data_IF_848177159049
#
_entry.id   IF_848177159049
#
_cell.length_a   1.000
_cell.length_b   1.000
_cell.length_c   1.000
_cell.angle_alpha   90.00
_cell.angle_beta   90.00
_cell.angle_gamma   90.00
#
_symmetry.space_group_name_H-M   'P 1'
#
loop_
_entity.id
_entity.type
_entity.pdbx_description
1 polymer ?
#
# COMPACT_ATOMS: atom_id res chain seq x y z
N UNK A 1 -8.71 -23.37 15.63
CA UNK A 1 -8.24 -22.44 14.54
C UNK A 1 -6.81 -21.69 14.51
N UNK A 2 -5.73 -21.98 14.04
CA UNK A 2 -4.32 -21.92 14.65
C UNK A 2 -4.42 -19.77 13.93
N UNK A 3 -3.87 -19.28 14.69
CA UNK A 3 -4.19 -17.84 14.13
C UNK A 3 -2.68 -18.19 13.28
N UNK A 4 -2.89 -17.61 11.77
CA UNK A 4 -1.67 -17.77 10.53
C UNK A 4 -0.77 -16.72 11.31
N UNK A 5 0.43 -17.16 12.01
CA UNK A 5 1.32 -16.62 12.86
C UNK A 5 2.10 -15.68 11.24
N UNK A 6 3.06 -14.69 11.77
CA UNK A 6 3.86 -14.20 10.80
C UNK A 6 4.84 -14.93 10.35
N UNK A 7 5.16 -15.08 9.07
CA UNK A 7 6.85 -15.65 8.98
C UNK A 7 7.93 -15.13 8.81
N UNK A 8 8.98 -15.03 9.77
CA UNK A 8 10.24 -14.98 10.10
C UNK A 8 10.60 -14.15 8.77
N UNK A 9 10.94 -12.98 8.68
CA UNK A 9 11.68 -12.14 7.58
C UNK A 9 13.17 -12.72 7.54
N UNK A 10 14.00 -13.47 7.98
CA UNK A 10 15.23 -14.27 8.24
C UNK A 10 14.68 -15.79 6.98
N UNK A 11 13.96 -16.09 7.14
CA UNK A 11 13.17 -16.96 6.33
C UNK A 11 13.22 -17.02 4.58
N UNK A 12 13.16 -15.94 4.13
CA UNK A 12 12.14 -15.75 2.99
C UNK A 12 13.84 -15.16 2.45
N UNK A 13 14.01 -15.91 1.16
CA UNK A 13 14.92 -15.81 0.01
C UNK A 13 14.50 -14.62 -1.30
N UNK A 14 14.97 -13.80 -2.10
CA UNK A 14 14.39 -13.09 -3.21
C UNK A 14 15.83 -12.63 -4.54
N UNK A 15 15.85 -13.62 -5.24
CA UNK A 15 17.02 -13.44 -5.90
C UNK A 15 18.36 -14.10 -5.62
N UNK A 16 18.24 -14.82 -4.54
CA UNK A 16 19.59 -15.38 -3.93
C UNK A 16 19.73 -15.36 -2.66
N UNK A 17 19.73 -13.89 -2.14
CA UNK A 17 19.50 -12.70 -1.14
C UNK A 17 18.63 -13.45 0.07
N UNK A 18 18.89 -12.96 1.12
CA UNK A 18 17.91 -13.20 2.34
C UNK A 18 17.05 -11.45 2.34
N UNK A 19 15.36 -11.93 2.51
CA UNK A 19 15.04 -10.52 2.78
C UNK A 19 15.61 -9.65 3.88
N UNK A 20 16.35 -10.54 4.91
CA UNK A 20 17.11 -9.59 5.97
C UNK A 20 17.57 -8.36 5.29
N UNK A 21 18.89 -9.35 4.20
CA UNK A 21 19.70 -8.53 4.08
C UNK A 21 19.41 -7.62 3.10
N UNK A 22 18.46 -7.58 1.97
CA UNK A 22 17.90 -6.53 1.39
C UNK A 22 17.22 -5.89 1.81
N UNK A 23 16.56 -5.89 2.95
CA UNK A 23 15.99 -4.72 3.46
C UNK A 23 17.28 -4.00 4.64
N UNK A 24 18.43 -4.25 4.96
CA UNK A 24 19.36 -4.19 5.66
C UNK A 24 20.31 -3.17 4.43
N UNK A 25 20.99 -3.99 3.44
CA UNK A 25 20.78 -2.70 2.34
C UNK A 25 20.25 -1.68 2.08
N UNK A 26 19.03 -1.69 1.45
CA UNK A 26 17.82 -0.42 1.38
C UNK A 26 17.85 0.23 2.42
N UNK A 27 18.05 0.17 3.96
CA UNK A 27 17.87 1.46 4.83
C UNK A 27 19.42 2.24 4.56
N UNK A 28 20.65 1.21 4.87
CA UNK A 28 21.75 1.82 4.54
C UNK A 28 21.72 3.05 3.18
N UNK A 29 20.98 2.99 1.77
CA UNK A 29 21.18 3.03 0.79
C UNK A 29 20.14 4.62 1.12
N UNK A 30 18.92 4.32 2.06
CA UNK A 30 18.18 5.83 2.48
C UNK A 30 19.59 6.60 3.26
N UNK A 31 20.58 6.13 3.96
CA UNK A 31 21.53 6.73 4.91
C UNK A 31 22.65 7.40 3.93
N UNK A 32 22.58 6.90 2.78
CA UNK A 32 24.06 7.13 1.88
C UNK A 32 24.91 6.60 2.04
N UNK A 33 24.94 5.04 3.06
CA UNK A 33 25.50 4.51 3.41
C UNK A 33 26.32 3.86 3.03
N UNK A 34 27.97 3.25 2.92
CA UNK A 34 28.53 2.55 2.17
C UNK A 34 28.00 0.86 2.09
N UNK A 35 27.89 0.18 0.85
CA UNK A 35 26.99 -1.01 0.34
C UNK A 35 24.92 -1.13 1.06
N UNK A 36 24.79 0.27 0.71
CA UNK A 36 23.60 0.72 0.64
C UNK A 36 23.14 0.23 -0.61
N UNK A 37 21.90 -0.23 -1.35
CA UNK A 37 21.03 -0.72 -2.21
C UNK A 37 19.86 -0.54 -2.53
N UNK A 38 19.26 -0.14 -2.97
CA UNK A 38 17.77 0.40 -3.18
C UNK A 38 16.83 -1.26 -3.45
N UNK A 39 15.93 -1.55 -2.57
CA UNK A 39 15.87 -2.96 -2.67
C UNK A 39 14.87 -3.15 -4.10
N UNK A 40 15.31 -3.73 -4.50
CA UNK A 40 13.73 -4.61 -5.61
C UNK A 40 13.26 -6.38 -5.26
N UNK A 41 12.08 -5.71 -4.88
CA UNK A 41 11.48 -6.97 -4.44
C UNK A 41 10.26 -7.66 -5.51
N UNK A 42 10.78 -7.19 -6.45
CA UNK A 42 9.81 -7.52 -7.81
C UNK A 42 9.32 -8.77 -7.72
N UNK A 43 8.40 -9.28 -8.12
CA UNK A 43 7.66 -10.80 -8.02
C UNK A 43 8.13 -11.61 -6.46
N UNK A 44 8.29 -11.07 -5.45
CA UNK A 44 8.71 -11.45 -4.43
C UNK A 44 7.26 -12.22 -3.58
N UNK A 45 7.67 -13.26 -2.74
CA UNK A 45 6.59 -13.65 -1.81
C UNK A 45 6.94 -13.16 -0.64
N UNK A 46 6.02 -12.17 -0.02
CA UNK A 46 6.37 -11.99 0.88
C UNK A 46 4.82 -11.77 1.97
N UNK A 47 3.69 -12.85 1.30
CA UNK A 47 2.87 -13.25 2.24
C UNK A 47 3.00 -13.21 3.39
N UNK A 48 2.50 -12.91 4.64
CA UNK A 48 2.22 -12.65 6.14
C UNK A 48 3.57 -12.42 6.81
N UNK A 49 4.24 -11.71 5.63
CA UNK A 49 5.48 -11.13 6.29
C UNK A 49 5.36 -9.91 7.72
N UNK A 50 6.13 -10.41 8.83
CA UNK A 50 6.46 -8.78 9.62
C UNK A 50 7.36 -7.51 9.02
N UNK A 51 6.55 -7.19 8.32
CA UNK A 51 7.16 -5.71 7.69
C UNK A 51 6.84 -3.95 8.89
N UNK A 52 6.64 -4.56 10.14
CA UNK A 52 6.41 -3.42 10.53
C UNK A 52 7.23 -2.46 10.94
N UNK A 53 6.93 -1.12 10.61
CA UNK A 53 7.99 0.06 10.75
C UNK A 53 9.19 0.26 9.59
N UNK A 54 8.94 -0.66 8.48
CA UNK A 54 10.12 -0.97 7.77
C UNK A 54 9.90 0.55 6.93
N UNK A 55 11.64 1.13 6.96
CA UNK A 55 11.97 2.01 5.71
C UNK A 55 11.65 1.46 3.89
N UNK A 56 10.59 1.49 3.38
CA UNK A 56 10.44 0.97 1.96
C UNK A 56 10.44 2.26 1.00
N UNK A 57 10.59 3.20 1.38
CA UNK A 57 10.50 4.26 0.67
C UNK A 57 11.36 4.04 -0.71
N UNK A 58 10.64 4.52 -1.79
CA UNK A 58 11.37 4.54 -2.82
C UNK A 58 11.29 3.04 -3.17
N UNK A 59 11.27 1.56 -2.94
CA UNK A 59 11.32 0.59 -2.74
C UNK A 59 10.65 -0.08 -4.18
N UNK A 60 11.53 -1.11 -5.22
CA UNK A 60 10.58 -2.00 -6.25
C UNK A 60 9.87 -2.89 -4.98
N UNK A 61 8.58 -3.20 -5.53
CA UNK A 61 7.97 -3.49 -5.31
C UNK A 61 6.57 -4.36 -6.10
N UNK A 62 6.91 -4.34 -7.53
CA UNK A 62 6.15 -4.83 -9.13
C UNK A 62 5.75 -5.94 -8.65
N UNK A 63 4.91 -6.02 -8.35
CA UNK A 63 3.86 -8.00 -8.63
C UNK A 63 3.94 -8.75 -7.59
N UNK A 64 4.75 -8.79 -6.39
CA UNK A 64 4.97 -8.86 -4.79
C UNK A 64 3.04 -9.51 -4.63
N UNK A 65 3.89 -10.88 -3.77
CA UNK A 65 2.60 -11.04 -3.26
C UNK A 65 2.80 -10.91 -1.38
N UNK A 66 2.30 -9.65 -1.07
CA UNK A 66 1.84 -9.13 0.29
C UNK A 66 0.57 -9.88 0.39
N UNK A 67 0.10 -10.85 0.77
CA UNK A 67 -1.54 -11.14 1.50
C UNK A 67 -1.03 -11.39 2.66
N UNK A 68 -1.86 -10.58 3.32
CA UNK A 68 -1.90 -10.72 4.74
C UNK A 68 -0.61 -10.28 5.46
N UNK A 69 0.04 -9.80 5.10
CA UNK A 69 1.52 -9.26 5.03
C UNK A 69 0.81 -8.19 6.37
N UNK A 70 1.59 -7.38 7.71
CA UNK A 70 1.94 -6.65 8.19
C UNK A 70 2.82 -5.75 8.22
N UNK A 71 2.06 -4.33 7.66
CA UNK A 71 3.03 -3.04 7.00
C UNK A 71 2.94 -2.27 7.84
N UNK A 72 2.04 -2.25 8.96
CA UNK A 72 2.15 -1.18 10.09
C UNK A 72 2.83 0.05 10.45
N UNK A 73 2.47 1.23 9.96
CA UNK A 73 3.36 2.03 10.16
C UNK A 73 4.71 2.13 9.46
N UNK A 74 5.12 1.74 8.22
CA UNK A 74 5.94 1.39 7.23
C UNK A 74 5.89 2.99 6.52
N UNK A 75 6.93 3.33 5.92
CA UNK A 75 7.13 4.22 5.09
C UNK A 75 7.38 3.55 3.51
N UNK A 76 6.82 3.78 2.70
CA UNK A 76 6.54 3.41 1.53
C UNK A 76 6.19 4.51 0.16
N UNK A 77 6.65 5.88 0.64
CA UNK A 77 6.63 6.93 -0.20
C UNK A 77 7.47 6.71 -1.23
N UNK A 78 6.96 7.03 -2.15
CA UNK A 78 7.22 6.89 -3.81
C UNK A 78 7.77 5.16 -4.02
N UNK A 79 7.18 3.98 -3.24
CA UNK A 79 7.60 2.93 -3.54
C UNK A 79 7.19 2.51 -4.93
N UNK A 80 7.27 1.51 -5.66
CA UNK A 80 6.31 1.23 -6.90
C UNK A 80 5.34 -0.56 -6.26
N UNK A 81 4.40 -0.18 -5.92
CA UNK A 81 3.47 -1.79 -6.14
C UNK A 81 2.64 -1.45 -6.53
N UNK A 82 3.01 -1.47 -7.83
CA UNK A 82 2.05 -2.28 -9.16
C UNK A 82 1.79 -3.29 -9.03
N UNK A 83 0.68 -3.58 -9.56
CA UNK A 83 0.42 -5.06 -9.89
C UNK A 83 0.16 -6.36 -8.62
N UNK A 84 0.52 -5.40 -7.28
CA UNK A 84 1.05 -6.70 -6.42
C UNK A 84 -0.29 -7.05 -5.67
N UNK A 85 -0.43 -8.27 -5.04
CA UNK A 85 -1.21 -8.65 -4.42
C UNK A 85 -1.06 -8.08 -3.21
N UNK A 86 -2.13 -7.05 -2.19
CA UNK A 86 -1.84 -7.14 -0.89
C UNK A 86 -3.20 -7.03 0.05
N UNK A 87 -4.13 -8.04 -0.69
CA UNK A 87 -5.39 -8.47 -0.25
C UNK A 87 -5.36 -9.14 1.30
N UNK A 88 -5.98 -8.16 2.28
CA UNK A 88 -6.45 -8.56 3.62
C UNK A 88 -5.03 -8.44 4.32
N UNK A 89 -4.33 -7.82 3.56
CA UNK A 89 -2.77 -6.80 4.15
C UNK A 89 -3.19 -5.81 5.13
N UNK A 90 -2.75 -5.85 6.44
CA UNK A 90 -2.57 -4.67 7.65
C UNK A 90 -1.63 -3.52 7.14
N UNK A 91 -1.87 -2.17 6.61
CA UNK A 91 -1.34 -1.51 5.98
C UNK A 91 -1.59 -0.33 6.80
N UNK A 92 -2.22 -0.30 8.44
CA UNK A 92 -2.72 0.53 9.25
C UNK A 92 -1.52 2.37 9.50
N UNK A 93 -1.63 3.07 9.17
CA UNK A 93 -1.36 4.45 9.55
C UNK A 93 0.66 4.35 8.97
N UNK A 94 0.38 3.57 7.58
CA UNK A 94 1.77 3.75 6.45
C UNK A 94 1.39 5.15 6.03
N UNK A 95 2.93 5.63 5.02
CA UNK A 95 3.07 6.30 4.55
C UNK A 95 3.24 5.94 2.98
N UNK A 96 1.70 6.23 2.13
CA UNK A 96 1.99 5.88 1.09
C UNK A 96 1.91 7.30 0.08
N UNK A 97 2.94 8.27 0.35
CA UNK A 97 2.91 9.48 -0.36
C UNK A 97 3.50 9.04 -1.65
N UNK A 98 2.85 9.91 -2.80
CA UNK A 98 3.39 9.13 -4.21
C UNK A 98 3.42 7.80 -4.26
N UNK A 99 3.27 6.77 -3.96
CA UNK A 99 3.32 5.50 -3.86
C UNK A 99 2.49 5.15 -5.30
N UNK A 100 3.07 4.23 -6.21
CA UNK A 100 2.44 3.89 -7.09
C UNK A 100 1.30 2.40 -6.94
N UNK A 101 0.10 2.61 -6.60
CA UNK A 101 -0.42 1.02 -6.96
C UNK A 101 -1.60 0.87 -8.23
N UNK A 102 -1.15 1.58 -9.18
CA UNK A 102 -2.04 0.51 -9.93
C UNK A 102 -1.72 -0.33 -10.70
N UNK A 103 -3.48 -1.16 -10.66
CA UNK A 103 -4.10 -2.24 -10.83
C UNK A 103 -3.13 -2.99 -9.58
N UNK A 104 -3.32 -2.69 -8.43
CA UNK A 104 -3.10 -3.57 -7.25
C UNK A 104 -4.48 -3.83 -6.76
N UNK A 105 -3.80 -5.38 -5.95
CA UNK A 105 -5.60 -5.91 -5.32
C UNK A 105 -4.89 -5.85 -4.13
N UNK A 106 -6.06 -4.50 -3.61
CA UNK A 106 -5.75 -3.84 -1.89
C UNK A 106 -7.56 -4.92 -1.42
N UNK A 107 -7.81 -5.58 -2.11
CA UNK A 107 -9.14 -6.35 -1.55
C UNK A 107 -9.22 -6.74 -0.04
N UNK A 108 -10.21 -6.26 1.17
CA UNK A 108 -10.36 -6.49 2.25
C UNK A 108 -9.34 -6.23 3.17
N UNK A 109 -8.01 -5.41 2.61
CA UNK A 109 -7.03 -4.76 3.17
C UNK A 109 -7.85 -3.63 4.52
N UNK A 110 -6.69 -3.56 5.17
CA UNK A 110 -6.93 -2.11 6.26
C UNK A 110 -5.95 -0.76 6.03
N UNK A 111 -6.42 -0.09 5.40
CA UNK A 111 -5.76 1.07 5.55
C UNK A 111 -6.21 2.06 6.45
N UNK A 112 -6.67 2.10 7.17
CA UNK A 112 -6.91 3.39 7.75
C UNK A 112 -6.11 4.05 8.93
N UNK A 113 -5.85 5.51 8.49
CA UNK A 113 -5.07 6.59 9.06
C UNK A 113 -4.11 6.25 7.84
N UNK A 114 -3.76 5.86 6.70
CA UNK A 114 -3.26 6.20 5.61
C UNK A 114 -3.06 7.47 5.22
N UNK A 115 -1.47 8.21 4.66
CA UNK A 115 -1.40 8.86 4.30
C UNK A 115 -1.26 8.39 2.48
N UNK A 116 -2.03 8.47 1.33
CA UNK A 116 -2.35 8.67 -0.08
C UNK A 116 -1.67 9.66 -0.38
N UNK A 117 -1.33 10.44 -0.21
CA UNK A 117 -1.30 12.34 -0.76
C UNK A 117 -0.35 11.66 -2.33
N UNK A 118 -0.77 12.18 -3.58
CA UNK A 118 -0.55 11.86 -4.62
C UNK A 118 0.14 10.89 -5.26
N UNK A 119 -0.49 9.70 -4.78
CA UNK A 119 -0.83 8.20 -4.85
C UNK A 119 -1.50 7.74 -5.89
N UNK A 120 -0.90 6.36 -7.08
CA UNK A 120 -1.62 6.19 -8.33
C UNK A 120 -2.14 5.41 -7.92
N UNK A 121 -3.58 5.07 -7.91
CA UNK A 121 -4.43 3.98 -7.44
C UNK A 121 -5.04 3.91 -9.04
N UNK A 122 -4.58 4.46 -10.03
CA UNK A 122 -5.33 3.48 -11.10
C UNK A 122 -5.70 1.92 -11.37
N UNK A 123 -7.23 1.56 -11.55
CA UNK A 123 -7.07 0.66 -11.78
C UNK A 123 -7.37 -0.44 -10.60
N UNK A 124 -6.56 0.28 -9.81
CA UNK A 124 -7.04 -0.26 -8.16
C UNK A 124 -8.53 -1.10 -7.88
N UNK A 125 -7.87 -2.47 -7.15
CA UNK A 125 -9.15 -3.16 -6.25
C UNK A 125 -9.26 -2.90 -4.92
N UNK A 126 -10.27 -2.16 -4.21
CA UNK A 126 -10.06 -1.74 -3.25
C UNK A 126 -11.78 -2.55 -3.05
N UNK A 127 -12.09 -3.46 -2.80
CA UNK A 127 -13.18 -4.27 -2.50
C UNK A 127 -13.15 -4.57 -1.30
N UNK A 128 -13.99 -3.79 -0.09
CA UNK A 128 -14.24 -4.13 0.74
C UNK A 128 -13.19 -3.99 1.81
N UNK A 129 -12.06 -2.70 1.33
CA UNK A 129 -11.11 -2.55 1.53
C UNK A 129 -11.66 -1.27 3.27
N UNK A 130 -11.10 -1.44 4.36
CA UNK A 130 -11.37 -0.21 5.47
C UNK A 130 -9.94 0.86 5.30
N UNK A 131 -10.76 2.08 5.14
CA UNK A 131 -9.84 2.76 4.67
C UNK A 131 -10.43 4.07 5.68
N UNK A 132 -10.94 4.03 6.84
CA UNK A 132 -11.24 5.17 7.76
C UNK A 132 -9.82 6.15 8.04
N UNK A 133 -10.46 7.19 7.81
CA UNK A 133 -9.45 8.03 8.24
C UNK A 133 -8.40 8.32 7.40
N UNK A 134 -8.39 7.35 5.66
CA UNK A 134 -7.51 7.58 4.98
C UNK A 134 -7.55 9.22 3.76
N UNK A 135 -6.53 9.90 3.80
CA UNK A 135 -5.96 10.95 2.93
C UNK A 135 -5.83 10.74 1.62
N UNK A 136 -6.56 11.02 0.95
CA UNK A 136 -6.26 10.26 -0.41
C UNK A 136 -6.44 11.91 -0.90
N UNK A 137 -5.45 13.04 -1.07
CA UNK A 137 -5.81 14.35 -1.53
C UNK A 137 -4.65 13.94 -2.63
N UNK A 138 -5.15 14.24 -3.91
CA UNK A 138 -4.48 14.32 -5.18
C UNK A 138 -4.48 13.33 -5.32
N UNK A 139 -4.89 12.26 -4.88
CA UNK A 139 -4.58 10.46 -5.84
C UNK A 139 -4.89 10.69 -6.84
N UNK A 140 -4.39 9.69 -7.91
CA UNK A 140 -5.26 9.40 -8.85
C UNK A 140 -6.12 8.05 -8.98
N UNK A 141 -7.25 8.10 -8.85
CA UNK A 141 -8.29 7.15 -8.81
C UNK A 141 -8.62 6.51 -9.79
N UNK A 142 -8.78 6.66 -10.93
CA UNK A 142 -8.93 6.44 -12.57
C UNK A 142 -9.21 4.95 -12.52
N UNK A 143 -10.73 4.78 -12.72
CA UNK A 143 -11.13 3.05 -12.63
C UNK A 143 -10.88 2.42 -11.03
N UNK A 144 -10.54 3.10 -10.15
CA UNK A 144 -10.90 2.38 -9.01
C UNK A 144 -11.76 2.00 -8.41
N UNK A 145 -11.47 0.77 -7.94
CA UNK A 145 -12.71 0.22 -7.31
C UNK A 145 -13.17 -0.47 -5.79
N UNK A 146 -14.11 0.62 -4.76
CA UNK A 146 -13.98 0.44 -3.87
C UNK A 146 -15.10 0.12 -3.48
N UNK A 147 -16.16 -1.00 -4.47
CA UNK A 147 -16.96 -1.04 -3.93
C UNK A 147 -17.21 -2.11 -2.34
N UNK A 148 -18.42 -1.60 -1.65
CA UNK A 148 -17.96 -2.41 -0.37
C UNK A 148 -17.55 -1.43 0.24
N UNK A 149 -16.37 -0.80 0.21
CA UNK A 149 -15.30 -0.63 1.38
C UNK A 149 -15.73 0.23 2.06
N UNK A 150 -15.19 0.46 3.31
CA UNK A 150 -15.50 1.80 4.39
C UNK A 150 -14.81 3.00 3.99
N UNK A 151 -15.20 3.88 3.68
CA UNK A 151 -14.59 5.12 3.93
C UNK A 151 -14.64 6.52 4.92
N UNK A 152 -15.53 6.00 6.15
CA UNK A 152 -16.21 6.91 7.03
C UNK A 152 -14.52 7.77 6.99
N UNK A 153 -15.00 8.67 7.47
CA UNK A 153 -14.17 10.10 7.55
C UNK A 153 -12.51 10.24 6.30
N UNK A 154 -12.92 9.57 5.74
CA UNK A 154 -12.10 9.95 4.25
C UNK A 154 -11.72 11.34 3.98
N UNK A 155 -10.89 11.53 3.62
CA UNK A 155 -10.53 13.05 2.81
C UNK A 155 -10.09 12.66 1.22
N UNK A 156 -11.62 13.11 0.57
CA UNK A 156 -11.07 13.33 -1.05
C UNK A 156 -11.09 14.38 -1.34
N UNK A 157 -9.89 15.19 -1.62
CA UNK A 157 -9.58 16.54 -1.40
C UNK A 157 -8.77 16.63 -3.29
N UNK A 158 -9.26 17.56 -3.92
CA UNK A 158 -8.41 18.00 -5.23
C UNK A 158 -8.25 16.34 -5.76
N UNK A 159 -9.52 15.62 -6.15
CA UNK A 159 -9.46 14.48 -6.85
C UNK A 159 -10.52 14.21 -8.03
N UNK A 160 -9.99 13.42 -8.98
CA UNK A 160 -10.88 13.31 -10.16
C UNK A 160 -11.44 11.77 -9.50
N UNK A 161 -13.30 11.67 -9.94
CA UNK A 161 -13.68 10.66 -9.37
C UNK A 161 -14.09 9.44 -10.82
N UNK A 162 -13.46 10.16 -11.82
CA UNK A 162 -14.05 9.40 -13.09
C UNK A 162 -13.80 8.34 -12.93
N UNK A 163 -14.98 7.29 -13.64
CA UNK A 163 -14.65 5.83 -12.97
C UNK A 163 -14.69 5.19 -11.86
N UNK A 164 -14.33 6.03 -11.13
CA UNK A 164 -14.30 5.35 -9.74
C UNK A 164 -15.63 4.58 -9.37
N UNK A 165 -15.49 3.27 -8.80
CA UNK A 165 -16.68 2.34 -8.47
C UNK A 165 -17.18 2.94 -6.72
N UNK A 166 -18.01 3.07 -6.23
CA UNK A 166 -18.04 3.48 -4.82
C UNK A 166 -19.56 2.18 -4.55
N UNK A 167 -20.09 1.57 -4.94
CA UNK A 167 -20.72 0.68 -5.07
C UNK A 167 -21.31 0.23 -3.62
N UNK A 168 -21.82 0.48 -2.60
CA UNK A 168 -22.01 -0.18 -1.02
C UNK A 168 -21.13 0.49 -0.43
N UNK A 169 -20.17 1.57 -0.94
CA UNK A 169 -19.28 1.79 -0.09
C UNK A 169 -19.73 2.86 0.83
N UNK A 170 -19.62 2.97 2.56
CA UNK A 170 -19.85 3.54 3.46
C UNK A 170 -18.80 4.99 3.32
N UNK A 171 -19.73 5.88 3.19
CA UNK A 171 -18.69 7.86 3.19
C UNK A 171 -19.31 8.45 4.17
N UNK A 172 -20.01 7.95 5.18
CA UNK A 172 -19.96 8.49 6.21
C UNK A 172 -19.11 9.55 7.11
N UNK A 173 -19.54 10.77 7.10
CA UNK A 173 -18.60 11.79 7.44
C UNK A 173 -17.16 12.18 6.72
N UNK A 174 -17.15 11.25 5.53
CA UNK A 174 -16.13 11.75 4.50
C UNK A 174 -16.03 13.15 3.65
N UNK A 175 -15.18 13.88 3.58
CA UNK A 175 -14.81 15.09 3.34
C UNK A 175 -14.49 15.00 2.20
N UNK A 176 -15.31 15.32 1.17
CA UNK A 176 -15.37 15.76 -0.32
C UNK A 176 -15.39 17.06 -1.08
N UNK A 177 -14.35 17.63 -1.30
CA UNK A 177 -13.82 19.08 -1.97
C UNK A 177 -13.27 18.84 -3.01
N UNK A 178 -13.41 20.38 -3.47
CA UNK A 178 -12.23 20.56 -4.66
C UNK A 178 -12.19 19.08 -5.84
N UNK A 179 -13.35 18.30 -5.92
CA UNK A 179 -13.46 17.92 -6.98
C UNK A 179 -13.07 17.90 -8.32
N UNK A 180 -12.03 17.73 -9.15
CA UNK A 180 -11.84 18.03 -10.30
C UNK A 180 -12.68 17.12 -11.20
N UNK A 181 -13.62 17.70 -12.62
CA UNK A 181 -14.47 17.17 -13.20
C UNK A 181 -13.45 17.27 -14.49
N UNK A 182 -13.09 15.89 -15.21
CA UNK A 182 -12.29 15.78 -16.37
C UNK A 182 -12.99 16.37 -17.47
#
# INVERSE_FOLDING_TARGET
VQADEPREVTAIRHNGKKLSDILDAHAKFHKGEPGGERADLSGANLSKQDLRKRDLTAAVLVGCNLQKADLRGSKLSFADLSKSDLRKADLRNCDFTETKLEGADLSEANLSGTELFRGDLRSAKLHKTILRGTVLRQANLLGADFSGSDLALASFREIDLTGVTLNGADLKDAVVRDIRKS
#
